data_IF_311961914783
#
_entry.id   IF_311961914783
#
_cell.length_a   1.000
_cell.length_b   1.000
_cell.length_c   1.000
_cell.angle_alpha   90.00
_cell.angle_beta   90.00
_cell.angle_gamma   90.00
#
_symmetry.space_group_name_H-M   'P 1'
#
loop_
_entity.id
_entity.type
_entity.pdbx_description
1 polymer ?
#
# COMPACT_ATOMS: atom_id res chain seq x y z
N UNK A 1 -5.78 11.16 -10.90
CA UNK A 1 -7.10 11.68 -10.12
C UNK A 1 -7.12 11.03 -9.14
N UNK A 2 -7.85 11.97 -7.90
CA UNK A 2 -8.04 11.17 -6.46
C UNK A 2 -9.71 11.04 -7.22
N UNK A 3 -10.23 9.49 -6.80
CA UNK A 3 -11.58 9.77 -6.83
C UNK A 3 -12.30 8.47 -5.60
N UNK A 4 -13.76 8.72 -4.93
CA UNK A 4 -13.83 7.78 -4.04
C UNK A 4 -14.82 7.15 -4.00
N UNK A 5 -14.92 5.92 -4.06
CA UNK A 5 -15.38 4.92 -4.16
C UNK A 5 -16.97 4.49 -3.04
N UNK A 6 -17.70 4.80 -3.38
CA UNK A 6 -18.78 4.55 -2.16
C UNK A 6 -19.62 3.20 -2.13
N UNK A 7 -19.45 2.60 -3.45
CA UNK A 7 -20.13 1.57 -3.66
C UNK A 7 -19.45 0.85 -4.29
N UNK A 8 -19.63 -0.85 -4.55
CA UNK A 8 -18.65 -1.27 -5.49
C UNK A 8 -19.24 -2.50 -5.58
N UNK A 9 -19.81 -3.49 -6.51
CA UNK A 9 -19.87 -4.78 -7.09
C UNK A 9 -18.82 -5.38 -8.03
N UNK A 10 -18.14 -6.21 -7.66
CA UNK A 10 -17.52 -7.20 -8.97
C UNK A 10 -18.02 -8.60 -8.69
N UNK A 11 -18.33 -8.78 -9.83
CA UNK A 11 -18.50 -10.40 -10.82
C UNK A 11 -17.87 -11.01 -11.59
N UNK A 12 -17.45 -12.16 -11.17
CA UNK A 12 -16.40 -12.92 -12.87
C UNK A 12 -16.79 -14.35 -12.70
N UNK A 13 -17.86 -14.19 -14.06
CA UNK A 13 -18.67 -16.02 -13.70
C UNK A 13 -18.62 -16.23 -15.80
N UNK A 14 -18.82 -17.52 -16.10
CA UNK A 14 -18.11 -18.33 -17.30
C UNK A 14 -17.99 -17.67 -18.18
N UNK A 15 -16.37 -16.69 -18.01
CA UNK A 15 -15.87 -16.20 -18.77
C UNK A 15 -16.42 -14.85 -19.54
N UNK A 16 -16.90 -13.89 -18.56
CA UNK A 16 -17.85 -12.65 -18.09
C UNK A 16 -17.32 -11.91 -16.98
N UNK A 17 -16.43 -10.82 -17.10
CA UNK A 17 -16.39 -9.92 -15.73
C UNK A 17 -17.24 -8.55 -15.90
N UNK A 18 -17.96 -8.19 -14.66
CA UNK A 18 -19.02 -7.21 -14.51
C UNK A 18 -18.34 -6.16 -13.01
N UNK A 19 -17.84 -5.24 -13.55
CA UNK A 19 -17.48 -4.64 -12.46
C UNK A 19 -18.19 -3.16 -12.25
N UNK A 20 -19.21 -2.64 -10.94
CA UNK A 20 -20.14 -1.77 -10.88
C UNK A 20 -19.22 -1.02 -9.61
N UNK A 21 -18.70 0.33 -10.20
CA UNK A 21 -18.64 1.02 -9.05
C UNK A 21 -19.18 2.48 -9.01
N UNK A 22 -19.51 2.96 -7.72
CA UNK A 22 -20.47 4.26 -7.46
C UNK A 22 -19.00 5.28 -6.76
N UNK A 23 -18.88 6.14 -7.92
CA UNK A 23 -17.60 7.38 -7.52
C UNK A 23 -18.18 8.57 -7.87
N UNK A 24 -17.73 8.78 -6.74
CA UNK A 24 -17.61 10.35 -6.82
C UNK A 24 -16.02 11.47 -6.70
N UNK A 25 -16.28 12.54 -6.92
CA UNK A 25 -14.96 13.11 -6.64
C UNK A 25 -14.88 13.84 -5.79
N UNK A 26 -13.44 14.31 -5.03
CA UNK A 26 -12.72 14.93 -4.01
C UNK A 26 -14.03 15.72 -3.43
N UNK A 27 -14.69 16.09 -3.59
CA UNK A 27 -16.07 17.65 -3.14
C UNK A 27 -17.32 16.86 -2.67
N UNK A 28 -16.96 15.06 -3.28
CA UNK A 28 -18.36 14.34 -2.74
C UNK A 28 -19.49 14.47 -3.53
N UNK A 29 -19.46 14.94 -4.78
CA UNK A 29 -20.15 15.12 -6.07
C UNK A 29 -20.14 13.65 -7.02
N UNK A 30 -21.01 13.25 -7.58
CA UNK A 30 -21.21 12.45 -8.56
C UNK A 30 -20.08 12.84 -10.02
N UNK A 31 -18.84 11.88 -10.68
CA UNK A 31 -18.39 12.37 -11.18
C UNK A 31 -19.28 12.26 -12.84
N UNK A 32 -18.94 13.51 -13.21
CA UNK A 32 -20.02 14.10 -14.99
C UNK A 32 -19.68 14.20 -15.50
N UNK A 33 -17.76 14.65 -15.28
CA UNK A 33 -17.00 15.27 -16.27
C UNK A 33 -16.78 14.47 -17.34
N UNK A 34 -16.94 14.44 -17.99
CA UNK A 34 -16.82 13.87 -19.62
C UNK A 34 -15.43 12.90 -20.12
N UNK A 35 -14.13 14.42 -19.68
CA UNK A 35 -13.53 14.47 -19.69
C UNK A 35 -12.57 13.25 -18.51
N UNK A 36 -13.21 13.18 -17.17
CA UNK A 36 -12.01 12.12 -16.31
C UNK A 36 -13.18 10.73 -16.74
N UNK A 37 -14.35 10.65 -17.51
CA UNK A 37 -14.81 9.37 -17.42
C UNK A 37 -13.83 8.46 -19.22
N UNK A 38 -13.49 9.65 -19.72
CA UNK A 38 -12.99 8.90 -20.75
C UNK A 38 -11.17 8.81 -20.28
N UNK A 39 -10.95 9.34 -19.84
CA UNK A 39 -9.61 9.06 -18.84
C UNK A 39 -9.78 7.33 -18.29
N UNK A 40 -10.64 7.51 -17.26
CA UNK A 40 -10.69 6.65 -16.86
C UNK A 40 -11.34 5.48 -17.43
N UNK A 41 -12.21 5.03 -19.21
CA UNK A 41 -12.17 4.36 -19.63
C UNK A 41 -10.61 3.71 -20.70
N UNK A 42 -9.94 4.88 -20.74
CA UNK A 42 -8.27 4.73 -21.45
C UNK A 42 -7.83 3.96 -20.22
N UNK A 43 -7.88 4.11 -19.02
CA UNK A 43 -6.87 3.58 -18.05
C UNK A 43 -7.33 2.22 -17.95
N UNK A 44 -8.23 1.56 -17.91
CA UNK A 44 -9.11 0.17 -17.45
C UNK A 44 -9.07 0.09 -18.75
N UNK A 45 -8.44 0.05 -19.92
CA UNK A 45 -7.59 -0.33 -21.53
C UNK A 45 -9.32 -0.73 -22.40
N UNK A 46 -10.80 0.15 -21.81
CA UNK A 46 -11.52 0.19 -22.62
C UNK A 46 -11.45 0.00 -24.27
N UNK A 47 -10.40 0.80 -24.89
CA UNK A 47 -10.06 1.25 -26.15
C UNK A 47 -9.22 0.49 -27.05
N UNK A 48 -8.60 -0.32 -26.09
CA UNK A 48 -7.42 -1.20 -26.65
C UNK A 48 -7.66 -2.26 -27.84
N UNK A 49 -9.12 -2.59 -28.30
CA UNK A 49 -9.73 -3.07 -29.29
C UNK A 49 -9.68 -2.59 -30.10
N UNK A 50 -8.98 -1.15 -30.41
CA UNK A 50 -8.92 -0.71 -31.18
C UNK A 50 -7.30 -0.27 -32.30
N UNK A 51 -6.11 -0.57 -31.67
CA UNK A 51 -5.34 -0.37 -31.99
C UNK A 51 -4.15 -1.21 -32.70
N UNK A 52 -4.66 -2.50 -32.41
CA UNK A 52 -4.04 -3.54 -33.47
C UNK A 52 -4.25 -3.40 -34.58
N UNK A 53 -4.03 -2.66 -35.34
CA UNK A 53 -3.70 -2.78 -36.83
C UNK A 53 -3.58 -0.94 -37.59
N UNK A 54 -2.09 -0.47 -37.54
CA UNK A 54 -1.44 -0.23 -38.51
C UNK A 54 -0.24 0.17 -37.83
N UNK A 55 1.17 -0.06 -37.88
CA UNK A 55 2.53 0.48 -38.72
C UNK A 55 3.53 -0.39 -38.12
N UNK A 56 3.46 -1.35 -39.27
CA UNK A 56 4.55 -1.64 -40.13
C UNK A 56 4.88 -0.21 -40.80
N UNK A 57 6.03 0.66 -40.39
CA UNK A 57 6.57 1.47 -41.01
C UNK A 57 7.12 2.50 -40.18
N UNK A 58 8.76 2.30 -40.72
CA UNK A 58 10.16 2.78 -40.18
C UNK A 58 10.15 4.19 -40.68
N UNK A 59 9.85 4.87 -39.52
CA UNK A 59 10.38 6.27 -39.60
C UNK A 59 11.66 6.43 -38.51
N UNK A 60 12.98 6.56 -39.27
CA UNK A 60 14.23 7.20 -38.71
C UNK A 60 14.14 8.79 -38.94
N UNK A 61 13.68 9.30 -37.80
CA UNK A 61 13.62 10.59 -37.37
C UNK A 61 13.84 10.74 -36.17
N UNK A 62 15.33 11.54 -36.60
CA UNK A 62 15.80 12.17 -35.22
C UNK A 62 16.00 11.41 -33.68
N UNK A 63 16.49 10.76 -33.45
CA UNK A 63 17.02 10.14 -31.77
C UNK A 63 17.42 11.97 -31.28
N UNK A 64 16.33 12.04 -30.64
CA UNK A 64 16.44 12.78 -29.33
C UNK A 64 16.61 12.19 -28.19
N UNK A 65 18.02 12.45 -27.71
CA UNK A 65 18.64 11.94 -26.25
C UNK A 65 17.84 12.26 -24.96
N UNK A 66 16.84 10.76 -24.92
CA UNK A 66 15.95 10.83 -23.34
C UNK A 66 16.73 10.57 -22.53
N UNK A 67 17.11 11.19 -21.48
CA UNK A 67 18.16 11.39 -20.32
C UNK A 67 17.68 9.49 -19.83
N UNK A 68 19.04 9.34 -19.47
CA UNK A 68 19.24 8.26 -18.81
C UNK A 68 17.98 7.47 -17.99
N UNK A 69 17.65 6.15 -18.16
CA UNK A 69 16.76 5.88 -17.36
C UNK A 69 17.02 5.77 -15.73
N UNK A 70 16.40 6.23 -14.82
CA UNK A 70 16.66 6.23 -13.58
C UNK A 70 16.61 4.50 -12.99
N UNK A 71 17.74 4.30 -12.16
CA UNK A 71 17.71 2.90 -11.87
C UNK A 71 17.18 2.45 -10.66
N UNK A 72 16.18 1.88 -10.13
CA UNK A 72 15.74 1.29 -9.11
C UNK A 72 16.41 0.23 -8.34
N UNK A 73 16.25 0.52 -7.25
CA UNK A 73 16.98 -0.45 -6.29
C UNK A 73 16.17 -0.40 -5.41
N UNK A 74 15.28 -1.94 -4.56
CA UNK A 74 14.62 -2.29 -3.88
C UNK A 74 15.38 -2.72 -3.03
N UNK A 75 14.77 -2.44 -1.50
CA UNK A 75 15.50 -2.97 -0.72
C UNK A 75 14.38 -3.44 0.68
N UNK A 76 14.67 -4.51 1.56
CA UNK A 76 14.00 -5.15 2.64
C UNK A 76 14.95 -5.47 3.30
N UNK A 77 13.93 -5.45 4.51
CA UNK A 77 14.76 -5.78 6.10
C UNK A 77 13.91 -5.58 7.28
N UNK A 78 14.79 -5.61 8.53
CA UNK A 78 14.30 -5.36 9.99
C UNK A 78 15.01 -3.61 9.70
N UNK A 79 13.40 -3.10 9.82
CA UNK A 79 13.24 -1.86 10.18
C UNK A 79 13.53 -1.46 11.90
N UNK A 80 14.18 -0.11 12.04
CA UNK A 80 14.76 0.19 13.28
C UNK A 80 14.74 1.69 13.23
N UNK A 81 14.29 2.44 14.51
CA UNK A 81 14.14 4.23 14.39
C UNK A 81 16.03 4.72 13.89
N UNK A 82 15.84 5.25 13.34
CA UNK A 82 16.70 5.98 12.23
C UNK A 82 17.42 5.26 10.56
N UNK A 83 17.03 3.71 10.80
CA UNK A 83 17.12 3.34 9.27
C UNK A 83 16.63 3.91 7.90
N UNK A 84 15.57 4.58 7.87
CA UNK A 84 15.51 5.22 6.33
C UNK A 84 16.79 6.54 6.55
N UNK A 85 17.06 7.46 7.62
CA UNK A 85 18.29 8.67 7.46
C UNK A 85 19.29 7.66 7.13
N UNK A 86 19.88 6.38 7.55
CA UNK A 86 20.94 5.60 7.82
C UNK A 86 21.07 5.09 5.50
N UNK A 87 19.85 4.91 5.52
CA UNK A 87 19.76 4.28 3.76
C UNK A 87 20.35 5.69 3.29
N UNK A 88 19.53 6.96 3.59
CA UNK A 88 19.87 7.61 2.87
C UNK A 88 21.05 8.65 2.66
N UNK A 89 21.40 8.65 4.12
CA UNK A 89 23.49 9.17 3.83
C UNK A 89 23.46 8.19 3.19
N UNK A 90 24.08 7.20 3.27
CA UNK A 90 24.33 6.41 2.49
C UNK A 90 24.84 6.18 1.03
N UNK A 91 22.89 6.86 0.80
CA UNK A 91 22.94 7.17 -1.02
C UNK A 91 23.61 8.46 -1.57
N UNK A 92 23.68 9.09 -0.25
CA UNK A 92 24.03 10.47 -0.38
C UNK A 92 25.62 10.52 -0.45
N UNK A 93 26.74 9.90 0.16
CA UNK A 93 27.74 9.64 0.43
C UNK A 93 28.45 9.18 -0.91
N UNK A 94 27.26 8.41 -1.58
CA UNK A 94 27.60 7.74 -3.07
C UNK A 94 27.23 8.42 -3.82
N UNK A 95 27.05 9.56 -3.97
CA UNK A 95 26.71 10.50 -5.12
C UNK A 95 25.78 10.24 -6.10
N UNK A 96 24.65 9.51 -4.94
CA UNK A 96 23.59 9.05 -5.75
C UNK A 96 22.69 10.47 -6.06
N UNK A 97 21.45 10.59 -6.85
CA UNK A 97 20.52 11.33 -6.37
C UNK A 97 18.99 10.81 -7.12
N UNK A 98 18.70 11.14 -5.58
CA UNK A 98 17.25 10.28 -5.65
C UNK A 98 16.70 11.04 -6.06
N UNK A 99 15.86 10.39 -7.91
CA UNK A 99 14.82 10.92 -8.55
C UNK A 99 13.46 10.70 -7.62
N UNK A 100 13.22 9.40 -6.96
CA UNK A 100 11.87 8.86 -6.71
C UNK A 100 12.09 7.91 -5.27
N UNK A 101 11.58 8.09 -4.04
CA UNK A 101 11.36 7.23 -3.43
C UNK A 101 10.30 6.69 -2.45
N UNK A 102 10.23 5.53 -2.54
CA UNK A 102 8.84 4.81 -1.47
C UNK A 102 9.98 4.60 -0.56
N UNK A 103 9.13 4.30 0.77
CA UNK A 103 9.40 3.36 1.87
C UNK A 103 8.18 2.77 2.61
N UNK A 104 8.49 1.97 3.34
CA UNK A 104 6.66 1.40 4.09
C UNK A 104 7.94 0.64 5.41
N UNK A 105 7.00 1.00 6.75
CA UNK A 105 7.47 0.32 7.47
C UNK A 105 6.37 0.31 8.41
N UNK A 106 6.35 -1.33 8.96
CA UNK A 106 5.58 -2.59 9.68
C UNK A 106 5.95 -3.51 10.43
N UNK A 107 5.28 -3.40 11.52
CA UNK A 107 5.69 -4.86 12.90
C UNK A 107 7.62 -5.25 12.37
N UNK A 108 8.31 -4.08 12.70
CA UNK A 108 9.73 -3.59 12.54
C UNK A 108 10.32 -4.44 10.88
N UNK A 109 9.21 -4.61 10.14
CA UNK A 109 9.60 -4.77 8.74
C UNK A 109 9.82 -3.47 7.63
N UNK A 110 11.08 -3.04 7.08
CA UNK A 110 11.07 -2.33 6.22
C UNK A 110 10.54 -3.16 4.56
N UNK A 111 10.15 -2.25 3.76
CA UNK A 111 10.51 -2.05 2.54
C UNK A 111 10.40 -0.95 1.74
N UNK A 112 11.31 -0.88 0.55
CA UNK A 112 11.69 0.74 0.11
C UNK A 112 12.04 0.14 -1.17
N UNK A 113 11.72 1.17 -1.90
CA UNK A 113 11.75 1.57 -3.86
C UNK A 113 12.25 2.74 -3.79
N UNK A 114 13.93 2.86 -4.44
CA UNK A 114 14.37 3.80 -4.36
C UNK A 114 15.00 3.89 -6.12
N UNK A 115 14.41 5.44 -6.95
CA UNK A 115 15.10 5.11 -8.26
C UNK A 115 16.08 6.56 -7.56
N UNK A 116 17.53 6.04 -8.62
CA UNK A 116 18.40 6.72 -8.35
C UNK A 116 18.60 7.13 -9.84
N UNK A 117 19.60 7.86 -10.24
CA UNK A 117 20.48 8.67 -10.87
C UNK A 117 21.63 9.23 -10.62
N UNK A 118 22.46 9.46 -11.95
CA UNK A 118 23.89 10.34 -11.51
C UNK A 118 24.03 11.71 -11.52
N UNK A 119 24.53 12.24 -10.68
CA UNK A 119 24.70 13.63 -10.51
C UNK A 119 25.17 15.07 -11.69
N UNK A 120 26.06 14.17 -12.66
CA UNK A 120 26.85 15.08 -13.22
C UNK A 120 26.41 14.13 -14.82
N UNK A 121 26.23 13.37 -14.98
CA UNK A 121 26.17 12.79 -16.72
C UNK A 121 24.84 12.21 -17.29
N UNK A 122 24.28 12.89 -18.16
CA UNK A 122 23.35 11.78 -18.79
C UNK A 122 23.91 10.39 -19.19
N UNK A 123 24.66 10.03 -18.68
CA UNK A 123 24.89 8.94 -18.59
C UNK A 123 24.14 7.45 -17.46
N UNK A 124 23.80 6.31 -18.26
CA UNK A 124 23.51 5.59 -17.03
C UNK A 124 24.49 5.36 -16.09
N UNK A 125 23.90 4.85 -14.67
CA UNK A 125 25.14 4.35 -13.78
C UNK A 125 26.25 3.55 -14.05
N UNK A 126 26.77 2.57 -14.02
CA UNK A 126 27.92 1.28 -14.82
C UNK A 126 27.17 0.29 -13.04
N UNK A 127 27.24 -1.25 -14.11
CA UNK A 127 27.13 -2.27 -13.48
C UNK A 127 27.74 -2.17 -11.93
N UNK A 128 29.05 -1.99 -12.59
CA UNK A 128 30.07 -2.14 -11.19
C UNK A 128 30.24 -1.05 -9.91
N UNK A 129 29.49 -0.05 -10.63
CA UNK A 129 28.64 1.23 -9.71
C UNK A 129 27.81 1.07 -9.29
N UNK A 130 26.57 0.19 -9.56
CA UNK A 130 25.36 -0.81 -9.08
C UNK A 130 26.14 -1.68 -7.70
N UNK A 131 26.63 -2.60 -8.20
CA UNK A 131 27.31 -3.67 -6.98
C UNK A 131 27.75 -2.98 -5.78
N UNK A 132 28.73 -1.59 -6.11
CA UNK A 132 29.04 -0.59 -4.55
C UNK A 132 27.63 -0.49 -3.99
N UNK A 133 26.86 0.03 -4.73
CA UNK A 133 26.12 0.95 -3.90
C UNK A 133 24.79 -0.21 -3.56
N UNK A 134 24.78 -1.54 -4.06
CA UNK A 134 24.31 -2.91 -3.60
C UNK A 134 25.10 -3.52 -1.82
N UNK A 135 26.25 -3.40 -2.06
CA UNK A 135 27.13 -4.09 -1.13
C UNK A 135 26.89 -3.26 0.16
N UNK A 136 27.27 -1.33 -0.17
CA UNK A 136 26.92 -0.25 0.73
C UNK A 136 26.02 -0.59 1.45
N UNK A 137 24.62 -0.35 1.01
CA UNK A 137 23.31 -0.45 1.49
C UNK A 137 22.87 -1.67 2.14
N UNK A 138 23.59 -2.97 1.48
CA UNK A 138 23.19 -4.18 2.53
C UNK A 138 23.91 -4.35 3.44
N UNK A 139 25.41 -3.57 3.79
CA UNK A 139 25.87 -3.48 4.73
C UNK A 139 24.84 -2.79 6.05
N UNK A 140 24.52 -1.56 5.29
CA UNK A 140 23.57 -0.72 6.38
C UNK A 140 22.45 -1.28 6.76
N UNK A 141 21.67 -1.94 6.31
CA UNK A 141 20.79 -3.20 6.31
C UNK A 141 21.09 -4.38 7.68
N UNK A 142 22.39 -4.54 7.42
CA UNK A 142 22.95 -5.78 8.38
C UNK A 142 23.92 -5.43 9.33
N UNK A 143 24.18 -3.95 9.36
CA UNK A 143 24.67 -3.35 10.44
C UNK A 143 24.46 -3.87 12.46
N UNK A 144 23.25 -4.29 12.26
CA UNK A 144 22.37 -4.22 13.63
C UNK A 144 22.16 -5.70 13.85
N UNK A 145 21.92 -6.10 12.70
CA UNK A 145 21.39 -7.55 13.23
C UNK A 145 22.47 -8.57 13.67
N UNK A 146 23.90 -8.24 14.31
CA UNK A 146 24.78 -9.30 14.46
C UNK A 146 24.62 -9.69 15.81
N UNK A 147 23.87 -9.48 16.33
CA UNK A 147 23.96 -9.81 18.12
C UNK A 147 22.90 -10.55 18.82
N UNK A 148 21.59 -11.05 17.81
CA UNK A 148 20.98 -12.51 17.97
C UNK A 148 21.51 -13.63 17.37
N UNK A 149 22.44 -14.27 18.23
CA UNK A 149 22.63 -15.70 18.28
C UNK A 149 21.63 -16.85 17.78
N UNK A 150 21.59 -18.21 16.66
CA UNK A 150 20.51 -18.54 16.54
C UNK A 150 19.34 -18.06 16.10
N UNK A 151 18.98 -17.58 14.73
CA UNK A 151 17.83 -17.45 13.73
C UNK A 151 18.29 -17.95 12.63
N UNK A 152 18.07 -18.90 11.74
CA UNK A 152 18.40 -19.61 10.33
C UNK A 152 17.48 -18.32 9.30
N UNK A 153 17.69 -17.05 9.41
CA UNK A 153 16.80 -16.29 8.92
C UNK A 153 17.70 -15.62 7.64
N UNK A 154 18.15 -16.25 6.71
CA UNK A 154 18.85 -15.98 6.20
C UNK A 154 18.73 -15.12 4.65
N UNK A 155 17.07 -15.13 4.87
CA UNK A 155 16.00 -14.96 3.72
C UNK A 155 15.66 -13.49 3.74
N UNK A 156 15.40 -12.71 4.85
CA UNK A 156 14.73 -11.73 5.41
C UNK A 156 15.18 -10.48 4.75
N UNK A 157 16.57 -10.06 4.67
CA UNK A 157 17.38 -9.08 4.19
C UNK A 157 17.57 -8.87 2.72
N UNK A 158 17.68 -8.45 2.07
CA UNK A 158 17.86 -8.21 0.84
C UNK A 158 17.56 -6.61 0.07
N UNK A 159 18.68 -6.02 -0.74
CA UNK A 159 19.09 -4.83 -1.89
C UNK A 159 19.29 -5.97 -3.26
N UNK A 160 18.30 -5.34 -4.21
CA UNK A 160 18.44 -5.87 -5.49
C UNK A 160 17.92 -5.00 -6.33
N UNK A 161 18.68 -4.53 -7.64
CA UNK A 161 18.05 -3.92 -8.85
C UNK A 161 17.22 -4.61 -9.13
N UNK A 162 16.28 -3.21 -9.00
CA UNK A 162 15.08 -3.75 -10.05
C UNK A 162 14.89 -3.74 -11.66
N UNK A 163 15.07 -4.49 -12.64
CA UNK A 163 14.90 -4.88 -14.02
C UNK A 163 13.51 -4.41 -14.51
N UNK A 164 13.16 -3.65 -15.31
CA UNK A 164 11.84 -3.27 -15.78
C UNK A 164 10.39 -2.51 -14.57
N UNK A 165 11.10 -2.02 -13.71
CA UNK A 165 10.23 -0.76 -13.04
C UNK A 165 10.61 0.32 -13.79
N UNK A 166 9.84 0.93 -14.99
CA UNK A 166 10.58 2.02 -16.07
C UNK A 166 9.54 3.04 -15.09
N UNK A 167 10.07 4.36 -14.81
CA UNK A 167 9.53 5.45 -14.76
C UNK A 167 9.04 6.19 -15.66
N UNK A 168 9.40 6.09 -16.79
CA UNK A 168 8.72 6.94 -18.40
C UNK A 168 7.74 6.11 -19.10
N UNK A 169 8.04 4.38 -18.66
CA UNK A 169 7.27 3.77 -19.50
C UNK A 169 5.55 2.63 -18.67
N UNK A 170 4.96 3.53 -18.58
CA UNK A 170 3.47 3.53 -18.02
C UNK A 170 3.33 2.09 -16.60
N UNK A 171 4.38 2.97 -15.99
CA UNK A 171 4.53 2.73 -14.59
C UNK A 171 3.90 3.39 -13.96
N UNK A 172 2.72 3.69 -13.77
CA UNK A 172 1.70 4.75 -12.44
C UNK A 172 1.89 4.50 -11.25
N UNK A 173 1.95 5.18 -10.68
CA UNK A 173 1.85 5.51 -8.61
C UNK A 173 1.66 4.29 -8.12
N UNK A 174 0.57 3.73 -9.05
CA UNK A 174 0.21 2.11 -8.34
C UNK A 174 0.82 1.06 -8.50
N UNK A 175 1.89 0.86 -9.46
CA UNK A 175 2.61 0.27 -10.05
C UNK A 175 3.76 0.12 -8.70
N UNK A 176 4.66 0.66 -8.43
CA UNK A 176 5.51 1.08 -7.15
C UNK A 176 4.50 0.32 -5.70
N UNK A 177 3.34 1.04 -5.11
CA UNK A 177 2.64 0.86 -4.50
C UNK A 177 2.44 -0.63 -4.02
N UNK A 178 2.21 -0.88 -5.44
CA UNK A 178 2.09 -2.72 -5.54
C UNK A 178 2.90 -3.98 -5.07
N UNK A 179 4.15 -3.01 -6.07
CA UNK A 179 5.40 -3.96 -5.46
C UNK A 179 5.30 -3.38 -4.03
N UNK A 180 5.80 -2.84 -3.76
CA UNK A 180 5.73 -2.53 -1.64
C UNK A 180 4.94 -2.74 -1.14
N UNK A 181 3.50 -3.53 -1.62
CA UNK A 181 2.61 -4.14 -0.56
C UNK A 181 3.24 -5.95 -0.65
N UNK A 182 3.99 -6.51 -2.31
CA UNK A 182 4.74 -7.80 -2.90
C UNK A 182 6.29 -7.37 -1.89
N UNK A 183 6.68 -6.77 -1.38
CA UNK A 183 8.06 -6.60 -0.52
C UNK A 183 7.56 -6.90 0.81
N UNK A 184 6.33 -6.00 1.47
CA UNK A 184 5.79 -6.39 2.76
C UNK A 184 5.39 -7.59 2.37
N UNK A 185 4.63 -8.62 2.33
CA UNK A 185 4.70 -9.79 2.37
C UNK A 185 5.58 -10.85 2.49
N UNK A 186 7.01 -10.39 1.26
CA UNK A 186 8.02 -11.44 1.45
C UNK A 186 8.83 -11.35 2.44
N UNK A 187 8.57 -10.17 3.59
CA UNK A 187 9.26 -10.36 4.34
C UNK A 187 8.30 -10.55 5.76
N UNK A 188 7.58 -10.91 5.59
CA UNK A 188 6.04 -11.66 6.40
C UNK A 188 5.94 -10.50 7.46
N UNK A 189 5.96 -9.06 7.20
CA UNK A 189 5.10 -8.44 8.45
C UNK A 189 4.22 -8.69 9.24
N UNK A 190 3.06 -9.37 8.58
CA UNK A 190 1.96 -10.06 8.99
C UNK A 190 2.53 -10.31 10.28
N UNK A 191 3.77 -11.45 10.60
CA UNK A 191 4.30 -12.08 11.96
C UNK A 191 4.20 -10.57 12.61
N UNK A 192 3.87 -10.48 13.37
CA UNK A 192 3.99 -9.68 15.29
C UNK A 192 4.92 -10.20 15.75
N UNK A 193 6.51 -9.60 16.53
CA UNK A 193 7.50 -9.81 16.89
C UNK A 193 6.79 -10.58 19.00
N UNK A 194 5.45 -10.38 18.77
CA UNK A 194 5.04 -10.70 19.91
C UNK A 194 4.15 -11.63 20.07
N UNK A 195 3.67 -12.40 18.78
CA UNK A 195 3.29 -13.93 19.25
C UNK A 195 3.76 -14.89 19.96
N UNK A 196 3.86 -15.12 21.04
CA UNK A 196 3.97 -15.77 21.91
C UNK A 196 3.88 -17.84 21.14
N UNK A 197 5.06 -18.33 21.20
CA UNK A 197 4.34 -19.33 21.15
C UNK A 197 3.48 -20.54 20.90
N UNK A 198 2.19 -21.08 20.27
CA UNK A 198 1.36 -22.18 20.62
C UNK A 198 1.89 -23.15 21.29
N UNK A 199 1.84 -22.74 22.50
CA UNK A 199 2.09 -23.39 23.40
C UNK A 199 1.28 -23.80 24.96
N UNK A 200 -0.11 -23.40 24.66
CA UNK A 200 -1.11 -23.18 25.92
C UNK A 200 -2.35 -23.57 25.01
N UNK A 201 -3.21 -24.63 25.75
CA UNK A 201 -4.28 -24.95 25.45
C UNK A 201 -5.49 -24.22 25.17
N UNK A 202 -5.66 -23.38 24.62
CA UNK A 202 -7.05 -22.42 24.01
C UNK A 202 -8.26 -23.56 23.73
N UNK A 203 -8.55 -24.21 24.73
CA UNK A 203 -10.09 -24.75 24.73
C UNK A 203 -10.82 -23.35 25.13
N UNK A 204 -11.37 -22.75 24.31
CA UNK A 204 -12.48 -21.66 24.55
C UNK A 204 -13.01 -21.06 22.99
N UNK A 205 -14.35 -21.46 23.15
CA UNK A 205 -15.49 -21.32 22.25
C UNK A 205 -15.27 -19.97 21.22
N UNK A 206 -15.92 -19.51 20.16
CA UNK A 206 -15.78 -17.81 19.55
C UNK A 206 -16.81 -17.15 20.12
N UNK A 207 -16.31 -16.13 21.11
CA UNK A 207 -16.99 -15.59 21.88
C UNK A 207 -16.24 -13.79 21.40
N UNK A 208 -17.11 -13.19 20.64
CA UNK A 208 -17.10 -11.40 20.81
C UNK A 208 -17.33 -11.12 21.70
N UNK A 209 -16.25 -10.83 22.69
CA UNK A 209 -16.79 -10.15 24.10
C UNK A 209 -15.96 -8.41 23.55
N UNK A 210 -17.20 -7.74 23.69
CA UNK A 210 -17.14 -6.19 23.56
C UNK A 210 -16.55 -5.41 24.84
N UNK A 211 -15.14 -5.26 24.93
CA UNK A 211 -14.67 -4.43 26.36
C UNK A 211 -14.05 -3.12 25.39
N UNK A 212 -15.01 -2.17 25.77
CA UNK A 212 -14.91 -0.37 25.62
C UNK A 212 -13.56 -0.26 25.59
N UNK A 213 -13.06 0.04 24.31
CA UNK A 213 -12.18 1.35 23.93
C UNK A 213 -12.56 1.13 22.34
N UNK A 214 -12.86 2.05 21.95
CA UNK A 214 -12.62 2.41 20.15
C UNK A 214 -11.80 2.30 19.65
N UNK A 215 -10.48 1.54 19.84
CA UNK A 215 -9.16 0.77 19.30
C UNK A 215 -8.99 -0.12 18.68
N UNK A 216 -10.13 -0.85 18.17
CA UNK A 216 -9.59 -1.58 17.38
C UNK A 216 -10.84 -1.85 16.22
N UNK A 217 -11.86 -1.37 15.28
CA UNK A 217 -12.64 -1.01 14.27
C UNK A 217 -12.20 -1.82 13.17
N UNK A 218 -10.83 -2.58 13.22
CA UNK A 218 -10.82 -3.27 12.40
C UNK A 218 -11.23 -5.03 12.96
N UNK A 219 -12.19 -5.67 12.04
CA UNK A 219 -12.75 -6.62 12.16
C UNK A 219 -12.05 -7.52 10.58
N UNK A 220 -11.69 -8.76 10.70
CA UNK A 220 -11.70 -9.05 9.33
C UNK A 220 -11.90 -11.15 9.81
N UNK A 221 -13.24 -11.55 9.20
CA UNK A 221 -13.45 -12.65 9.21
C UNK A 221 -13.74 -13.82 7.96
N UNK A 222 -13.54 -15.01 8.06
CA UNK A 222 -13.17 -15.74 6.59
C UNK A 222 -13.87 -17.07 7.18
N UNK A 223 -15.35 -17.18 6.14
CA UNK A 223 -16.05 -18.30 6.52
C UNK A 223 -15.88 -19.01 4.96
N UNK A 224 -17.03 -20.67 5.00
CA UNK A 224 -16.51 -21.18 3.63
C UNK A 224 -18.34 -21.70 3.45
N UNK A 225 -18.47 -21.58 2.14
CA UNK A 225 -19.74 -21.25 1.80
C UNK A 225 -19.54 -22.85 0.79
N UNK A 226 -19.90 -23.75 1.59
CA UNK A 226 -19.74 -25.15 0.24
C UNK A 226 -20.47 -25.61 -0.30
N UNK A 227 -21.56 -24.98 -0.44
CA UNK A 227 -22.74 -24.80 -1.66
C UNK A 227 -22.16 -24.54 -3.07
N UNK A 228 -21.37 -23.51 -2.71
CA UNK A 228 -20.54 -23.03 -3.91
C UNK A 228 -19.31 -23.08 -4.00
N UNK A 229 -18.83 -23.75 -3.00
CA UNK A 229 -17.52 -23.92 -2.42
C UNK A 229 -16.38 -22.52 -3.17
N UNK A 230 -17.06 -21.69 -2.26
CA UNK A 230 -16.34 -20.04 -1.68
C UNK A 230 -15.44 -19.89 -0.74
N UNK A 231 -14.91 -19.01 -0.45
CA UNK A 231 -14.46 -18.61 0.74
C UNK A 231 -15.02 -17.40 0.82
N UNK A 232 -15.40 -16.56 1.70
CA UNK A 232 -16.04 -15.42 2.12
C UNK A 232 -14.79 -14.95 2.94
N UNK A 233 -14.66 -13.84 2.48
CA UNK A 233 -13.83 -12.99 3.33
C UNK A 233 -14.55 -11.79 3.55
N UNK A 234 -14.92 -11.40 4.82
CA UNK A 234 -15.63 -10.18 5.46
C UNK A 234 -14.71 -9.11 6.63
N UNK A 235 -14.14 -8.01 5.71
CA UNK A 235 -13.56 -6.61 6.18
C UNK A 235 -14.78 -5.84 6.82
N UNK A 236 -14.38 -5.13 7.63
CA UNK A 236 -15.17 -4.46 8.20
C UNK A 236 -13.88 -3.26 9.11
N UNK A 237 -13.97 -2.02 8.66
CA UNK A 237 -13.00 -1.49 9.23
C UNK A 237 -13.59 0.43 8.96
N UNK A 238 -12.26 1.31 9.53
CA UNK A 238 -12.49 2.47 9.51
C UNK A 238 -12.26 2.58 7.84
N UNK A 239 -12.98 3.55 7.31
CA UNK A 239 -12.52 3.83 5.93
C UNK A 239 -12.02 4.83 5.53
N UNK A 240 -10.80 4.10 4.26
CA UNK A 240 -9.79 5.42 4.14
C UNK A 240 -9.53 5.31 2.72
N UNK A 241 -8.44 6.01 2.01
CA UNK A 241 -8.17 5.86 0.90
C UNK A 241 -7.35 4.66 0.58
N UNK A 242 -7.32 4.57 -0.84
CA UNK A 242 -6.78 2.75 -1.20
C UNK A 242 -7.10 1.75 -0.17
N UNK A 243 -7.97 2.04 0.58
CA UNK A 243 -8.46 0.55 0.90
C UNK A 243 -8.40 -0.78 0.64
N UNK A 244 -9.66 -0.67 -0.31
CA UNK A 244 -9.97 -1.43 -1.50
C UNK A 244 -8.90 -1.97 -2.35
N UNK A 245 -7.80 -1.30 -2.87
CA UNK A 245 -6.51 -1.77 -3.57
C UNK A 245 -5.68 -2.70 -1.99
N UNK A 246 -5.09 -2.05 -0.97
CA UNK A 246 -4.77 -3.33 -0.29
C UNK A 246 -5.19 -4.53 0.37
N UNK A 247 -6.75 -4.72 0.06
CA UNK A 247 -7.22 -5.64 0.10
C UNK A 247 -7.22 -6.62 -0.87
N UNK A 248 -6.92 -6.48 -2.01
CA UNK A 248 -7.28 -7.08 -3.31
C UNK A 248 -6.36 -7.33 -3.73
N UNK A 249 -5.05 -6.16 -3.47
CA UNK A 249 -3.39 -6.95 -3.60
C UNK A 249 -3.23 -8.09 -2.72
N UNK A 250 -3.34 -7.77 -1.43
CA UNK A 250 -3.59 -8.55 -0.76
C UNK A 250 -3.78 -10.23 -0.80
N UNK A 251 -5.33 -10.24 -1.36
CA UNK A 251 -5.95 -11.44 -2.00
C UNK A 251 -4.82 -12.17 -2.88
N UNK A 252 -5.05 -11.14 -3.69
CA UNK A 252 -3.71 -11.70 -5.71
C UNK A 252 -2.72 -12.10 -5.25
N UNK A 253 -1.86 -11.35 -4.36
CA UNK A 253 -0.59 -11.65 -4.47
C UNK A 253 -0.58 -12.82 -3.28
N UNK A 254 -1.71 -13.16 -2.18
CA UNK A 254 -1.79 -14.21 -1.84
C UNK A 254 -2.41 -15.66 -2.59
N UNK A 255 -2.36 -15.72 -4.19
CA UNK A 255 -2.84 -16.46 -4.92
C UNK A 255 -4.39 -16.34 -4.69
N UNK A 256 -5.14 -15.73 -4.80
CA UNK A 256 -6.35 -15.49 -4.50
C UNK A 256 -6.95 -14.99 -5.42
N UNK A 257 -8.28 -16.07 -6.40
CA UNK A 257 -9.02 -15.33 -6.85
C UNK A 257 -10.27 -14.52 -6.90
N UNK A 258 -10.34 -13.48 -7.44
CA UNK A 258 -12.12 -12.82 -6.70
C UNK A 258 -13.17 -13.33 -7.49
N UNK A 259 -13.97 -13.84 -7.40
CA UNK A 259 -14.87 -14.63 -8.07
C UNK A 259 -16.55 -12.98 -7.99
N UNK A 260 -16.72 -13.01 -6.65
CA UNK A 260 -17.87 -11.81 -6.61
C UNK A 260 -16.76 -10.73 -5.22
N UNK A 261 -17.52 -9.79 -5.31
CA UNK A 261 -17.22 -8.66 -4.31
C UNK A 261 -18.09 -7.67 -4.06
N UNK A 262 -18.67 -7.50 -2.97
CA UNK A 262 -19.42 -6.02 -2.49
C UNK A 262 -18.25 -5.39 -1.54
N UNK A 263 -18.25 -4.14 -2.06
CA UNK A 263 -17.89 -3.36 -1.10
C UNK A 263 -19.03 -1.76 -0.95
N UNK A 264 -18.90 -0.97 0.00
CA UNK A 264 -19.55 -0.29 0.90
C UNK A 264 -19.27 0.78 1.61
N UNK A 265 -19.44 1.69 1.38
CA UNK A 265 -18.74 2.99 2.63
C UNK A 265 -19.75 3.48 3.21
N UNK A 266 -20.13 3.13 4.71
CA UNK A 266 -21.32 4.17 5.21
C UNK A 266 -20.83 4.89 6.80
N UNK A 267 -20.75 5.86 7.16
CA UNK A 267 -20.32 6.57 8.04
C UNK A 267 -19.10 6.69 8.50
N UNK A 268 -17.95 6.74 7.69
CA UNK A 268 -16.85 6.76 7.64
C UNK A 268 -16.37 5.00 8.19
N UNK A 269 -17.28 4.22 8.32
CA UNK A 269 -16.97 2.67 7.83
C UNK A 269 -17.15 1.75 6.81
N UNK A 270 -16.18 1.06 6.55
CA UNK A 270 -16.29 0.35 5.26
C UNK A 270 -16.33 -1.02 5.34
N UNK A 271 -17.29 -1.29 4.40
CA UNK A 271 -17.69 -3.19 4.59
C UNK A 271 -17.45 -3.71 3.43
N UNK A 272 -16.45 -4.75 3.30
CA UNK A 272 -15.79 -5.46 2.07
C UNK A 272 -16.34 -6.71 2.23
N UNK A 273 -16.99 -8.17 1.94
CA UNK A 273 -17.17 -9.27 1.08
C UNK A 273 -16.88 -9.35 -0.16
N UNK A 274 -15.69 -10.43 0.09
CA UNK A 274 -15.03 -11.08 -0.91
C UNK A 274 -15.59 -12.34 -1.27
N UNK A 275 -16.10 -13.76 -2.30
CA UNK A 275 -15.78 -14.22 -2.36
C UNK A 275 -14.82 -14.77 -3.26
N UNK A 276 -14.05 -15.70 -2.70
CA UNK A 276 -12.71 -16.24 -2.95
C UNK A 276 -12.41 -17.55 -3.41
N UNK A 277 -11.69 -18.10 -4.32
CA UNK A 277 -10.32 -19.46 -4.38
C UNK A 277 -9.68 -18.80 -4.61
N UNK A 278 -8.44 -20.10 -4.08
CA UNK A 278 -7.19 -20.08 -4.24
C UNK A 278 -7.19 -20.73 -6.16
N UNK A 279 -5.79 -20.27 -6.36
CA UNK A 279 -5.68 -20.26 -8.10
C UNK A 279 -5.67 -21.73 -8.35
N UNK A 280 -5.38 -22.83 -7.31
CA UNK A 280 -5.96 -24.05 -7.70
C UNK A 280 -7.28 -24.37 -7.94
N UNK A 281 -8.18 -23.48 -7.68
CA UNK A 281 -9.45 -23.73 -7.75
C UNK A 281 -10.83 -24.11 -6.54
N UNK A 282 -9.66 -24.19 -5.36
CA UNK A 282 -10.52 -24.63 -3.93
C UNK A 282 -11.05 -23.77 -3.17
N UNK A 283 -11.36 -23.69 -2.47
CA UNK A 283 -11.96 -22.96 -0.74
C UNK A 283 -10.69 -22.99 0.24
N UNK A 284 -10.33 -22.20 0.86
CA UNK A 284 -9.87 -22.81 2.13
C UNK A 284 -10.25 -23.80 3.47
N UNK A 285 -9.04 -24.91 3.01
CA UNK A 285 -9.19 -26.23 3.88
C UNK A 285 -9.24 -26.39 4.84
N UNK A 286 -7.96 -25.41 5.49
CA UNK A 286 -7.43 -25.27 7.03
C UNK A 286 -7.72 -23.84 7.58
N UNK A 287 -7.68 -23.97 8.91
CA UNK A 287 -7.50 -22.73 10.00
C UNK A 287 -6.39 -22.22 9.81
N UNK A 288 -5.13 -22.63 9.83
CA UNK A 288 -3.90 -22.33 9.67
C UNK A 288 -4.15 -21.50 8.23
N UNK A 289 -4.46 -21.67 7.10
CA UNK A 289 -4.66 -20.59 6.20
C UNK A 289 -5.68 -19.67 6.26
N UNK A 290 -6.50 -19.93 6.72
CA UNK A 290 -7.47 -18.63 7.25
C UNK A 290 -6.68 -17.61 7.60
N UNK A 291 -5.67 -18.34 9.06
CA UNK A 291 -5.41 -17.42 10.10
C UNK A 291 -4.44 -16.87 9.40
N UNK A 292 -3.44 -17.35 8.38
CA UNK A 292 -2.92 -16.47 7.66
C UNK A 292 -3.05 -15.45 6.98
N UNK A 293 -4.59 -16.02 6.21
CA UNK A 293 -4.89 -14.74 5.03
C UNK A 293 -5.35 -13.33 5.96
N UNK A 294 -6.14 -13.69 7.15
CA UNK A 294 -6.74 -13.08 8.31
C UNK A 294 -4.96 -12.26 8.58
N UNK A 295 -4.22 -12.62 9.09
CA UNK A 295 -3.66 -11.83 9.60
C UNK A 295 -2.36 -10.88 8.09
N UNK A 296 -2.68 -11.63 7.06
CA UNK A 296 -1.78 -10.76 6.07
C UNK A 296 -3.10 -9.67 5.60
N UNK A 297 -4.37 -9.70 5.70
CA UNK A 297 -5.81 -8.51 5.67
C UNK A 297 -5.38 -7.75 6.97
N UNK A 298 -5.01 -7.88 8.08
CA UNK A 298 -5.03 -7.20 8.79
C UNK A 298 -3.72 -6.37 9.22
N UNK A 299 -2.66 -6.65 8.68
CA UNK A 299 -1.37 -6.11 8.41
C UNK A 299 -1.51 -5.14 7.45
N UNK A 300 -1.81 -5.43 5.99
CA UNK A 300 -2.27 -4.80 5.00
C UNK A 300 -2.84 -3.20 4.69
N UNK A 301 -4.33 -3.74 5.87
CA UNK A 301 -5.12 -2.25 6.37
C UNK A 301 -4.28 -1.40 7.49
N UNK A 302 -3.28 -2.12 8.18
CA UNK A 302 -2.57 -1.60 9.28
C UNK A 302 -1.95 -0.62 9.07
N UNK A 303 -0.92 -0.95 8.27
CA UNK A 303 0.50 -0.36 7.23
C UNK A 303 0.22 0.84 6.75
N UNK A 304 -1.01 1.28 6.74
CA UNK A 304 -1.74 2.78 5.66
C UNK A 304 -2.79 2.73 7.05
N UNK A 305 -3.03 3.00 7.76
CA UNK A 305 -4.08 3.42 8.64
C UNK A 305 -3.11 4.43 9.78
N UNK A 306 -2.71 5.38 9.70
CA UNK A 306 -1.69 6.30 10.01
C UNK A 306 -2.26 6.18 11.52
N UNK A 307 -1.30 6.29 12.42
CA UNK A 307 -1.25 7.12 13.88
C UNK A 307 0.09 7.91 13.86
N UNK A 308 0.00 8.55 13.05
CA UNK A 308 0.90 9.75 12.98
C UNK A 308 0.49 10.93 11.97
N UNK A 309 1.38 11.75 11.87
CA UNK A 309 1.73 13.50 11.28
C UNK A 309 2.37 12.80 9.81
N UNK A 310 1.37 13.37 9.24
CA UNK A 310 1.58 13.54 7.88
C UNK A 310 2.43 14.90 7.47
N UNK A 311 3.54 14.81 7.33
CA UNK A 311 4.33 16.00 6.83
C UNK A 311 4.80 15.88 5.06
N UNK A 312 4.44 17.52 4.43
CA UNK A 312 4.95 17.59 3.39
C UNK A 312 5.91 18.80 3.11
N UNK A 313 7.05 18.37 2.36
CA UNK A 313 8.11 19.06 1.97
C UNK A 313 8.45 19.54 0.78
N UNK A 314 8.78 20.70 0.43
CA UNK A 314 9.26 21.22 -0.98
C UNK A 314 9.89 21.93 -0.66
N UNK A 315 11.46 21.72 -1.36
CA UNK A 315 12.70 22.14 -1.59
C UNK A 315 13.13 21.96 -3.25
N UNK A 316 14.19 22.73 -3.59
CA UNK A 316 14.95 22.51 -4.47
C UNK A 316 15.87 21.15 -4.85
N UNK A 317 15.67 20.34 -5.87
CA UNK A 317 16.33 19.08 -5.68
C UNK A 317 18.41 19.13 -5.98
N UNK A 318 18.58 18.40 -4.66
CA UNK A 318 20.27 18.43 -4.80
C UNK A 318 20.22 17.44 -4.11
N UNK A 319 21.64 16.35 -4.39
CA UNK A 319 22.12 15.75 -4.04
C UNK A 319 22.80 15.89 -2.51
N UNK A 320 21.92 14.60 -1.44
CA UNK A 320 21.70 14.95 0.06
C UNK A 320 20.56 15.77 0.78
N UNK A 321 19.46 15.95 -0.14
CA UNK A 321 18.64 16.46 0.12
C UNK A 321 17.37 15.46 1.61
N UNK A 322 17.73 14.45 0.62
CA UNK A 322 16.67 13.33 1.31
C UNK A 322 17.74 13.01 2.78
N UNK A 323 18.74 13.04 2.60
CA UNK A 323 19.55 12.94 3.91
C UNK A 323 19.88 13.76 4.69
N UNK A 324 19.50 15.00 4.40
CA UNK A 324 20.06 15.93 5.26
C UNK A 324 18.54 15.90 5.64
N UNK A 325 16.98 16.05 5.61
CA UNK A 325 15.99 15.90 6.15
C UNK A 325 15.79 14.98 6.96
N UNK A 326 16.14 13.75 6.38
CA UNK A 326 15.77 12.81 7.59
C UNK A 326 16.52 12.36 8.55
N UNK A 327 17.78 13.16 8.51
CA UNK A 327 18.66 13.47 9.96
C UNK A 327 17.88 14.44 10.55
N UNK A 328 17.82 15.39 10.13
CA UNK A 328 16.68 16.12 11.51
C UNK A 328 15.64 15.46 12.13
N UNK A 329 14.89 14.61 10.83
CA UNK A 329 13.50 13.87 11.35
C UNK A 329 14.44 12.99 12.83
N UNK A 330 15.63 12.24 12.31
CA UNK A 330 15.99 11.11 13.27
C UNK A 330 16.56 11.98 14.73
N UNK A 331 17.42 13.29 14.30
CA UNK A 331 18.10 13.69 16.08
C UNK A 331 16.85 14.01 16.44
N UNK A 332 15.64 14.64 16.17
CA UNK A 332 14.11 14.70 16.86
C UNK A 332 13.57 13.25 17.24
N UNK A 333 13.99 12.66 17.22
CA UNK A 333 13.28 11.30 17.99
C UNK A 333 12.42 10.67 17.05
N UNK A 334 12.08 11.39 15.73
CA UNK A 334 10.89 10.98 14.75
C UNK A 334 11.03 9.94 14.03
N UNK A 335 10.79 8.90 14.00
CA UNK A 335 10.59 7.62 12.85
C UNK A 335 9.72 7.71 11.95
N UNK A 336 10.04 7.81 10.12
CA UNK A 336 9.40 7.90 9.47
C UNK A 336 8.96 6.05 9.22
N UNK A 337 7.15 6.21 9.10
CA UNK A 337 6.56 5.41 8.99
C UNK A 337 6.52 4.29 7.53
N UNK A 338 6.49 6.13 6.66
CA UNK A 338 6.06 6.28 5.33
C UNK A 338 6.70 7.07 4.66
N UNK A 339 7.84 6.91 3.53
CA UNK A 339 7.92 8.17 2.62
C UNK A 339 7.87 7.58 1.82
N UNK A 340 7.38 9.03 0.42
CA UNK A 340 7.16 8.78 -0.71
C UNK A 340 7.72 10.22 -1.16
N UNK A 341 8.53 10.08 -1.72
CA UNK A 341 9.61 11.19 -2.16
C UNK A 341 9.79 11.37 -4.01
N UNK A 342 9.28 12.50 -4.52
CA UNK A 342 9.24 12.50 -5.58
C UNK A 342 10.42 13.66 -6.49
N UNK A 343 10.85 13.84 -7.71
CA UNK A 343 11.08 14.98 -8.17
C UNK A 343 10.66 15.46 -8.93
N UNK A 344 10.13 16.55 -9.45
CA UNK A 344 9.68 17.19 -10.87
C UNK A 344 10.07 18.89 -10.94
N UNK A 345 10.56 18.57 -12.23
CA UNK A 345 10.64 20.48 -12.95
C UNK A 345 11.97 20.78 -11.96
N UNK A 346 12.88 19.88 -11.61
CA UNK A 346 14.00 20.49 -10.53
C UNK A 346 13.25 20.46 -8.98
N UNK A 347 12.52 20.74 -8.79
CA UNK A 347 11.45 20.32 -6.94
C UNK A 347 11.44 18.97 -6.41
N UNK A 348 12.36 18.71 -5.57
CA UNK A 348 12.10 17.71 -4.90
C UNK A 348 10.38 17.82 -3.95
N UNK A 349 9.50 17.09 -4.13
CA UNK A 349 8.41 16.93 -3.18
C UNK A 349 8.86 15.66 -2.01
N UNK A 350 8.52 15.91 -0.60
CA UNK A 350 8.64 14.50 -0.24
C UNK A 350 7.38 14.90 1.08
N UNK A 351 7.18 13.62 1.18
CA UNK A 351 5.69 13.04 2.13
C UNK A 351 6.48 12.29 2.88
N UNK A 352 6.09 12.73 4.45
CA UNK A 352 6.30 11.71 5.24
C UNK A 352 5.56 11.38 6.07
N UNK A 353 5.05 10.00 6.56
CA UNK A 353 4.11 9.90 7.72
C UNK A 353 4.99 9.65 8.75
N UNK A 354 4.95 10.03 9.88
CA UNK A 354 5.91 10.15 11.07
C UNK A 354 5.43 9.87 12.22
N UNK A 355 6.07 9.10 13.06
CA UNK A 355 5.89 8.92 14.20
C UNK A 355 6.92 9.14 15.75
N UNK A 356 6.63 9.57 16.80
CA UNK A 356 7.65 9.40 17.56
C UNK A 356 7.98 8.29 18.17
N UNK A 357 9.14 8.19 18.14
CA UNK A 357 9.92 6.92 18.97
C UNK A 357 9.32 6.07 20.16
N UNK A 358 9.04 7.22 20.81
CA UNK A 358 8.57 6.73 22.33
C UNK A 358 6.73 6.35 22.53
N UNK A 359 6.50 6.41 21.15
CA UNK A 359 4.91 6.28 20.73
C UNK A 359 4.01 7.56 21.22
N UNK A 360 4.48 9.12 21.64
CA UNK A 360 4.04 10.18 21.94
C UNK A 360 2.89 10.48 21.04
N UNK A 361 2.05 11.31 21.02
CA UNK A 361 1.61 12.04 19.95
C UNK A 361 2.63 13.04 20.08
N UNK A 362 2.49 13.68 18.83
CA UNK A 362 3.69 14.53 17.99
C UNK A 362 2.78 16.02 18.41
N UNK A 363 3.87 16.78 18.92
CA UNK A 363 2.93 18.32 19.57
C UNK A 363 3.34 18.81 17.88
N UNK A 364 1.90 19.66 17.27
CA UNK A 364 2.30 20.91 16.14
C UNK A 364 3.45 21.49 16.83
N UNK A 365 3.60 22.06 17.53
CA UNK A 365 4.50 23.16 18.50
C UNK A 365 5.81 22.67 17.94
N UNK A 366 6.14 21.70 17.89
CA UNK A 366 7.74 20.77 17.87
C UNK A 366 7.96 20.86 16.56
N UNK A 367 6.46 20.52 15.68
CA UNK A 367 6.77 20.32 14.20
C UNK A 367 7.46 21.66 13.53
N UNK A 368 6.79 22.70 13.99
CA UNK A 368 6.92 24.19 13.76
C UNK A 368 8.46 24.52 14.17
N UNK A 369 8.59 24.29 15.32
CA UNK A 369 10.22 24.29 15.55
C UNK A 369 11.51 23.68 14.91
N UNK A 370 10.86 22.50 14.46
CA UNK A 370 11.85 21.66 13.18
C UNK A 370 11.74 22.41 12.18
N UNK A 371 10.56 22.81 11.47
CA UNK A 371 10.19 23.57 10.31
C UNK A 371 11.80 24.57 10.36
N UNK A 372 11.71 25.48 11.52
CA UNK A 372 12.41 26.29 11.69
C UNK A 372 14.20 25.54 11.66
N UNK A 373 14.42 24.96 12.25
CA UNK A 373 15.63 23.96 11.97
C UNK A 373 16.14 23.40 10.03
N UNK A 374 14.83 23.00 9.74
CA UNK A 374 14.83 22.71 8.29
C UNK A 374 15.21 23.77 7.12
N UNK A 375 14.94 25.45 7.97
CA UNK A 375 15.97 26.14 6.96
C UNK A 375 14.75 26.73 5.83
N UNK A 376 15.37 27.28 4.44
CA UNK A 376 14.54 27.21 3.58
C UNK A 376 13.38 26.41 2.95
N UNK A 377 13.17 25.35 3.27
CA UNK A 377 12.28 23.93 2.87
C UNK A 377 10.83 24.69 2.86
N UNK A 378 10.14 24.49 2.07
CA UNK A 378 8.69 25.04 2.38
C UNK A 378 8.16 23.89 2.65
N UNK A 379 7.52 23.78 3.90
CA UNK A 379 7.12 22.75 4.87
C UNK A 379 5.03 23.11 4.76
N UNK A 380 4.57 22.40 4.32
CA UNK A 380 3.11 22.08 4.69
C UNK A 380 2.72 20.85 5.79
N UNK A 381 2.29 21.35 6.60
CA UNK A 381 1.70 19.99 7.78
C UNK A 381 0.30 19.84 7.41
N UNK A 382 -0.10 18.81 7.26
CA UNK A 382 -1.44 18.43 6.94
C UNK A 382 -1.87 17.47 8.14
N UNK A 383 -2.67 17.79 9.12
CA UNK A 383 -3.17 16.81 10.43
C UNK A 383 -3.98 16.35 9.59
N UNK A 384 -3.95 14.93 9.15
CA UNK A 384 -5.15 13.78 8.76
C UNK A 384 -5.26 13.38 9.92
N UNK A 385 -5.71 13.95 11.50
CA UNK A 385 -6.11 13.47 12.30
C UNK A 385 -7.69 12.93 12.13
N UNK A 386 -8.19 12.15 11.32
CA UNK A 386 -9.87 12.03 12.01
C UNK A 386 -10.38 12.04 12.43
N UNK A 387 -10.45 14.11 12.74
CA UNK A 387 -11.70 14.39 13.66
C UNK A 387 -12.99 14.76 12.49
N UNK A 388 -13.86 13.89 11.90
CA UNK A 388 -15.23 14.41 11.46
C UNK A 388 -16.22 14.87 12.44
N UNK A 389 -16.20 16.15 12.45
CA UNK A 389 -17.07 16.79 13.06
C UNK A 389 -18.84 15.96 13.43
N UNK A 390 -19.25 15.14 14.46
CA UNK A 390 -20.52 14.75 14.80
C UNK A 390 -21.68 16.14 14.90
N UNK A 391 -21.79 16.27 13.74
CA UNK A 391 -23.86 16.77 13.88
C UNK A 391 -24.00 15.48 15.05
N UNK A 392 -24.83 16.18 16.10
CA UNK A 392 -25.55 15.63 16.65
C UNK A 392 -27.19 15.24 16.85
N UNK A 393 -26.98 13.44 15.97
CA UNK A 393 -28.31 13.29 15.54
C UNK A 393 -28.66 11.66 16.38
N UNK A 394 -29.01 11.94 17.73
CA UNK A 394 -29.66 10.43 18.59
C UNK A 394 -29.44 9.23 18.18
N UNK A 395 -28.56 8.50 18.77
CA UNK A 395 -28.59 7.17 18.67
C UNK A 395 -29.69 6.30 18.86
N UNK A 396 -30.41 5.66 18.00
CA UNK A 396 -31.71 4.60 18.11
C UNK A 396 -30.71 3.72 18.04
N UNK A 397 -30.95 2.57 19.08
CA UNK A 397 -30.20 0.89 18.86
C UNK A 397 -30.90 0.40 17.57
N UNK A 398 -30.29 0.03 16.85
CA UNK A 398 -30.39 -1.65 15.74
C UNK A 398 -30.13 -2.39 15.83
N UNK A 399 -31.02 -3.65 16.47
CA UNK A 399 -30.84 -4.98 16.19
C UNK A 399 -29.64 -5.23 15.03
N UNK A 400 -29.18 -6.44 15.50
CA UNK A 400 -28.66 -7.89 14.80
C UNK A 400 -28.80 -7.45 13.31
N UNK A 401 -27.99 -7.48 12.91
CA UNK A 401 -27.66 -7.41 10.79
C UNK A 401 -27.35 -9.08 11.15
N UNK A 402 -28.25 -9.88 10.48
CA UNK A 402 -27.95 -11.02 9.47
C UNK A 402 -26.64 -11.03 8.31
N UNK A 403 -25.82 -11.99 8.43
CA UNK A 403 -25.05 -11.87 7.28
C UNK A 403 -25.79 -11.67 5.71
N UNK A 404 -25.21 -10.54 4.79
CA UNK A 404 -25.72 -10.24 3.67
C UNK A 404 -25.79 -11.78 2.22
N UNK A 405 -25.34 -12.75 3.12
CA UNK A 405 -24.78 -13.54 2.18
C UNK A 405 -26.43 -14.43 1.69
N UNK A 406 -27.33 -14.43 2.57
CA UNK A 406 -29.10 -14.69 2.27
C UNK A 406 -29.72 -13.24 1.34
N UNK A 407 -29.33 -12.39 1.44
CA UNK A 407 -30.01 -11.50 0.79
C UNK A 407 -29.66 -11.38 -0.85
N UNK A 408 -27.90 -11.67 -1.08
CA UNK A 408 -27.34 -12.20 -2.45
C UNK A 408 -28.17 -13.63 -3.09
N UNK A 409 -28.27 -14.36 -2.15
CA UNK A 409 -28.89 -15.61 -2.70
C UNK A 409 -30.29 -15.25 -3.30
N UNK A 410 -31.16 -14.15 -2.93
CA UNK A 410 -32.44 -14.30 -3.60
C UNK A 410 -32.53 -13.08 -4.87
N UNK A 411 -31.53 -12.58 -4.89
CA UNK A 411 -31.01 -11.68 -6.00
C UNK A 411 -30.73 -12.85 -7.42
N UNK A 412 -29.40 -13.27 -7.15
CA UNK A 412 -28.85 -14.03 -7.98
C UNK A 412 -29.48 -15.15 -8.34
N UNK A 413 -30.29 -15.62 -8.00
CA UNK A 413 -31.27 -16.68 -7.75
C UNK A 413 -31.97 -16.07 -8.72
N UNK A 414 -32.73 -14.97 -9.31
CA UNK A 414 -33.80 -13.87 -10.44
C UNK A 414 -33.19 -13.71 -11.69
N UNK A 415 -31.76 -13.67 -11.50
CA UNK A 415 -30.69 -14.23 -12.68
C UNK A 415 -30.44 -15.06 -13.57
N UNK A 416 -30.37 -15.97 -12.52
CA UNK A 416 -29.96 -17.35 -13.06
C UNK A 416 -31.10 -17.83 -13.67
N UNK A 417 -32.55 -17.96 -13.10
CA UNK A 417 -33.83 -18.49 -13.64
C UNK A 417 -34.31 -18.14 -14.91
N UNK A 418 -33.36 -16.86 -15.28
CA UNK A 418 -34.10 -16.70 -16.85
C UNK A 418 -32.64 -16.64 -17.87
N UNK A 419 -32.22 -17.55 -17.81
CA UNK A 419 -31.80 -18.38 -19.09
C UNK A 419 -32.06 -19.85 -19.08
N UNK A 420 -33.24 -19.48 -20.05
CA UNK A 420 -33.43 -20.68 -20.82
C UNK A 420 -32.72 -21.38 -21.88
N UNK A 421 -32.47 -23.04 -21.67
CA UNK A 421 -31.16 -23.69 -22.31
C UNK A 421 -32.05 -23.65 -23.88
N UNK A 422 -31.10 -23.77 -24.69
CA UNK A 422 -31.79 -23.67 -25.89
C UNK A 422 -30.59 -25.08 -25.84
#
# INVERSE_FOLDING_TARGET
MNLIILKGYISSDAGWFMDVFHVKDELGNKVTDQRVINYIQQAIGANREGIHKSKSESRNFLKCESPPEPRAIEMTGRDRPGLFSEISAALADLHCNVVEAHAWSHNARLACVVYISEESTDTPIDHDRLLAIEDHLTTVLRATTARSTNEESGNQQEVKTAYGLNPEGEGTVTDVERRLHQLMLSVRDFESPNSKPINSPRMGSPRCEINDKEEKMLSVCIENCDEKGYSIVSIQCKDRRRLMFDTVCTLTDMQYVIFHASVDSRGGCAFQEYFIRHVDGYAMSTESEKERVVKCLEAAIERRACEGIRLELCANNRVGLLSDITRVLRENGLAVVRADVATEGGKARHTFYIRDISGNDIDMKFVKSMKTEMGEIDVAVNNETTTTTTATGSMTRVSSFRSFGDLMKSQFEKLSHNFVAI
#
